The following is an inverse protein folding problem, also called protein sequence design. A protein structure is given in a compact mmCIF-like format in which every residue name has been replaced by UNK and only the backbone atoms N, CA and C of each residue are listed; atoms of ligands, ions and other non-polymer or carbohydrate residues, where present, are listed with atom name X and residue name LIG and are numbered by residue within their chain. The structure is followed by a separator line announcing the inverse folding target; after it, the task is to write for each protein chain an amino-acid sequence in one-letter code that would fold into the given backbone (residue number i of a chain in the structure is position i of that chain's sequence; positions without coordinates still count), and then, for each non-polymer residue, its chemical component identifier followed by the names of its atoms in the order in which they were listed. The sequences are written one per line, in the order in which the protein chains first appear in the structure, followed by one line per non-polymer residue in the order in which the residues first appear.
data_IF_009623142825
#
_entry.id   IF_009623142825
#
_cell.length_a   1.000
_cell.length_b   1.000
_cell.length_c   1.000
_cell.angle_alpha   90.00
_cell.angle_beta   90.00
_cell.angle_gamma   90.00
#
_symmetry.space_group_name_H-M   'P 1'
#
loop_
_entity.id
_entity.type
_entity.pdbx_description
1 polymer ?
#
# COMPACT_ATOMS: atom_id res chain seq x y z
N UNK A 1 -52.72 -22.51 -37.69
CA UNK A 1 -52.24 -23.80 -37.73
C UNK A 1 -51.52 -24.05 -36.06
N UNK A 2 -52.72 -24.25 -35.32
CA UNK A 2 -52.09 -24.37 -34.22
C UNK A 2 -50.93 -25.34 -33.51
N UNK A 3 -50.67 -25.17 -32.31
CA UNK A 3 -50.03 -26.07 -30.86
C UNK A 3 -48.86 -25.11 -30.83
N UNK A 4 -48.61 -25.08 -29.34
CA UNK A 4 -49.24 -25.94 -28.29
C UNK A 4 -48.39 -25.98 -26.98
N UNK A 5 -48.42 -25.19 -26.30
CA UNK A 5 -48.06 -24.97 -24.91
C UNK A 5 -47.39 -25.96 -23.86
N UNK A 6 -46.18 -26.45 -23.65
CA UNK A 6 -46.46 -27.17 -22.61
C UNK A 6 -45.61 -26.80 -21.18
N UNK A 7 -46.07 -26.36 -20.21
CA UNK A 7 -45.47 -26.23 -18.96
C UNK A 7 -45.13 -27.65 -18.40
N UNK A 8 -43.87 -27.41 -17.81
CA UNK A 8 -43.65 -28.80 -16.68
C UNK A 8 -43.76 -27.86 -15.15
N UNK A 9 -44.70 -27.80 -13.93
CA UNK A 9 -44.48 -27.84 -13.08
C UNK A 9 -43.85 -29.00 -12.06
N UNK A 10 -42.40 -29.23 -11.57
CA UNK A 10 -41.98 -29.72 -10.47
C UNK A 10 -42.50 -28.97 -8.86
N UNK A 11 -43.10 -30.08 -8.40
CA UNK A 11 -43.20 -30.15 -6.88
C UNK A 11 -42.25 -29.88 -6.02
N UNK A 12 -42.50 -29.39 -4.95
CA UNK A 12 -41.59 -28.97 -3.68
C UNK A 12 -41.31 -30.78 -2.84
N UNK A 13 -40.41 -30.77 -2.81
CA UNK A 13 -39.90 -31.41 -1.40
C UNK A 13 -39.52 -30.72 -0.05
N UNK A 14 -40.43 -30.29 1.06
CA UNK A 14 -39.59 -30.34 2.29
C UNK A 14 -38.59 -31.38 2.73
N UNK A 15 -37.28 -31.31 3.14
CA UNK A 15 -36.57 -31.98 4.63
C UNK A 15 -36.16 -30.83 5.39
N UNK A 16 -36.94 -31.21 6.86
CA UNK A 16 -36.41 -30.56 8.00
C UNK A 16 -35.38 -31.39 8.53
N UNK A 17 -33.96 -30.59 8.98
CA UNK A 17 -33.32 -30.98 9.82
C UNK A 17 -32.36 -29.35 10.13
N UNK A 18 -32.30 -29.54 11.75
CA UNK A 18 -31.75 -28.37 12.18
C UNK A 18 -30.43 -28.34 12.90
N UNK A 19 -29.02 -27.49 12.45
CA UNK A 19 -28.26 -27.27 13.15
C UNK A 19 -27.90 -25.89 12.77
N UNK A 20 -28.28 -25.05 14.39
CA UNK A 20 -27.99 -23.56 14.57
C UNK A 20 -26.23 -23.38 14.54
N UNK A 21 -25.71 -23.03 13.30
CA UNK A 21 -24.67 -22.47 13.96
C UNK A 21 -24.56 -20.71 14.06
N UNK A 22 -24.27 -20.87 15.00
CA UNK A 22 -23.94 -19.23 15.48
C UNK A 22 -23.49 -18.58 14.64
N UNK A 23 -24.14 -17.16 14.03
CA UNK A 23 -23.78 -16.28 14.00
C UNK A 23 -22.59 -15.47 14.42
N UNK A 24 -21.23 -15.54 14.62
CA UNK A 24 -20.60 -14.33 15.11
C UNK A 24 -20.33 -13.26 13.64
N UNK A 25 -21.07 -12.46 13.75
CA UNK A 25 -21.92 -11.00 13.03
C UNK A 25 -20.62 -10.20 13.03
N UNK A 26 -19.41 -10.14 13.22
CA UNK A 26 -19.22 -8.97 12.97
C UNK A 26 -18.85 -8.31 11.66
N UNK A 27 -20.21 -7.46 11.43
CA UNK A 27 -20.02 -6.63 10.07
C UNK A 27 -19.35 -5.53 10.17
N UNK A 28 -17.63 -5.96 9.83
CA UNK A 28 -17.23 -4.49 9.37
C UNK A 28 -17.58 -4.01 8.22
N UNK A 29 -18.04 -3.01 8.53
CA UNK A 29 -18.38 -2.19 7.32
C UNK A 29 -17.21 -1.84 6.85
N UNK A 30 -17.34 -2.37 5.20
CA UNK A 30 -15.79 -2.07 5.08
C UNK A 30 -15.97 -0.34 4.54
N UNK A 31 -14.84 0.31 4.82
CA UNK A 31 -14.25 1.85 5.23
C UNK A 31 -14.65 1.88 3.17
N UNK A 32 -15.35 3.01 3.22
CA UNK A 32 -15.80 3.43 1.89
C UNK A 32 -14.69 4.93 1.17
N UNK A 33 -14.40 4.74 0.33
CA UNK A 33 -13.35 5.67 -0.13
C UNK A 33 -14.24 6.42 -1.35
N UNK A 34 -14.16 8.13 -0.18
CA UNK A 34 -15.60 9.02 -1.33
C UNK A 34 -14.91 10.48 -1.52
N UNK A 35 -13.65 10.55 -0.08
CA UNK A 35 -13.36 12.12 -0.08
C UNK A 35 -12.06 11.86 -0.32
N UNK A 36 -11.04 13.08 0.12
CA UNK A 36 -9.38 13.32 0.53
C UNK A 36 -9.65 12.63 2.00
N UNK A 37 -10.32 13.06 2.96
CA UNK A 37 -10.41 12.68 4.73
C UNK A 37 -10.35 11.40 4.35
N UNK A 38 -11.22 9.96 4.26
CA UNK A 38 -11.82 9.04 3.54
C UNK A 38 -9.84 8.53 3.47
N UNK A 39 -9.57 9.06 2.50
CA UNK A 39 -7.80 8.41 2.43
C UNK A 39 -6.60 8.87 2.96
N UNK A 40 -6.78 9.71 4.05
CA UNK A 40 -6.09 10.22 5.36
C UNK A 40 -5.81 9.40 6.42
N UNK A 41 -4.96 9.44 7.08
CA UNK A 41 -4.82 8.32 8.10
C UNK A 41 -4.36 7.03 7.54
N UNK A 42 -4.86 6.66 6.31
CA UNK A 42 -5.01 5.17 5.90
C UNK A 42 -3.72 4.94 5.92
N UNK A 43 -3.22 2.95 6.47
CA UNK A 43 -2.02 2.30 5.95
C UNK A 43 -2.36 1.32 5.31
N UNK A 44 -1.76 1.18 3.73
CA UNK A 44 -1.87 0.03 2.51
C UNK A 44 -0.73 -0.37 3.33
N UNK A 45 -1.19 -2.05 2.80
CA UNK A 45 -0.10 -2.81 2.32
C UNK A 45 -0.35 -3.10 0.61
N UNK A 46 0.19 -3.53 0.13
CA UNK A 46 0.08 -3.65 -1.52
C UNK A 46 0.89 -4.38 -2.44
N UNK A 47 0.94 -5.47 -3.15
CA UNK A 47 1.75 -6.38 -4.08
C UNK A 47 1.82 -5.85 -5.34
N UNK A 48 2.78 -5.45 -5.50
CA UNK A 48 3.04 -5.90 -7.32
C UNK A 48 2.91 -6.37 -8.32
N UNK A 49 2.40 -7.31 -9.41
CA UNK A 49 2.15 -8.37 -10.09
C UNK A 49 3.21 -8.89 -10.12
N UNK A 50 4.08 -8.31 -10.19
CA UNK A 50 5.69 -9.23 -10.00
C UNK A 50 6.20 -9.68 -8.87
N UNK A 51 4.93 -9.44 -8.28
CA UNK A 51 5.51 -10.31 -6.37
C UNK A 51 5.92 -9.01 -5.43
N UNK A 52 6.36 -7.88 -5.37
CA UNK A 52 7.33 -7.46 -4.81
C UNK A 52 6.20 -6.05 -3.92
N UNK A 53 6.50 -6.31 -2.43
CA UNK A 53 5.31 -5.95 -1.30
C UNK A 53 5.94 -4.32 -0.94
N UNK A 54 5.37 -3.44 -0.79
CA UNK A 54 4.73 -2.16 -0.13
C UNK A 54 4.07 -2.16 0.65
N UNK A 55 5.01 -1.05 1.90
CA UNK A 55 4.13 -0.65 2.62
C UNK A 55 3.73 0.63 2.61
N UNK A 56 2.40 1.46 2.98
CA UNK A 56 2.85 2.40 2.29
C UNK A 56 1.75 3.08 3.53
N UNK A 57 1.87 4.88 4.59
CA UNK A 57 0.58 5.27 5.17
C UNK A 57 0.64 6.68 4.32
N UNK A 58 -0.71 6.96 4.21
CA UNK A 58 -1.05 8.67 4.33
C UNK A 58 -1.15 9.63 5.44
N UNK A 59 -0.21 10.02 6.31
CA UNK A 59 0.48 10.73 7.13
C UNK A 59 -0.73 11.74 7.09
N UNK A 60 -0.88 12.30 6.30
CA UNK A 60 -1.74 13.35 6.28
C UNK A 60 -1.98 13.66 5.03
N UNK A 61 -2.39 14.99 4.69
CA UNK A 61 -2.90 15.02 3.34
C UNK A 61 -1.74 15.88 2.04
N UNK A 62 -0.82 15.97 3.44
CA UNK A 62 0.72 16.50 2.06
C UNK A 62 1.56 15.57 2.35
N UNK A 63 1.78 14.68 3.36
CA UNK A 63 3.01 13.69 4.06
C UNK A 63 2.65 12.45 3.99
N UNK A 64 3.71 11.48 3.68
CA UNK A 64 3.44 10.10 3.61
C UNK A 64 5.09 9.31 4.37
N UNK A 65 4.67 8.48 4.72
CA UNK A 65 5.64 7.38 5.42
C UNK A 65 5.19 5.82 4.62
N UNK A 66 6.70 5.34 4.72
CA UNK A 66 6.24 3.80 3.72
C UNK A 66 8.10 2.64 4.34
N UNK A 67 7.64 1.92 3.59
CA UNK A 67 8.99 0.88 3.96
C UNK A 67 8.44 -0.28 2.46
N UNK A 68 9.67 -0.17 2.52
CA UNK A 68 10.06 -1.53 0.90
C UNK A 68 10.48 -2.74 1.26
N UNK A 69 9.41 -3.54 1.27
CA UNK A 69 9.70 -5.01 1.46
C UNK A 69 9.90 -5.87 0.64
N UNK A 70 10.35 -5.58 -0.50
CA UNK A 70 10.20 -6.38 -1.85
C UNK A 70 11.42 -5.65 -3.03
N UNK A 71 11.94 -5.66 -3.92
CA UNK A 71 12.56 -5.41 -5.30
C UNK A 71 13.67 -4.86 -5.18
N UNK A 72 14.25 -3.84 -5.87
CA UNK A 72 15.45 -3.17 -6.13
C UNK A 72 16.05 -2.63 -4.75
N UNK A 73 15.24 -1.96 -4.06
CA UNK A 73 15.43 -0.89 -3.02
C UNK A 73 14.69 -1.76 -1.88
N UNK A 74 14.77 -2.72 -1.65
CA UNK A 74 13.85 -3.58 -0.23
C UNK A 74 15.06 -3.28 0.54
N UNK A 75 14.03 -2.99 1.85
CA UNK A 75 15.17 -2.37 3.21
C UNK A 75 15.16 -1.31 3.38
N UNK A 76 14.62 -0.40 2.62
CA UNK A 76 14.12 1.06 2.18
C UNK A 76 13.66 1.41 3.09
N UNK A 77 13.20 2.69 3.90
CA UNK A 77 12.40 3.11 4.97
C UNK A 77 12.48 4.41 4.91
N UNK A 78 11.02 5.30 4.96
CA UNK A 78 10.65 6.33 5.00
C UNK A 78 9.84 6.63 5.67
N UNK A 79 10.43 8.44 6.61
CA UNK A 79 9.51 9.20 7.23
C UNK A 79 9.31 10.19 6.94
N UNK A 80 7.89 10.58 6.60
CA UNK A 80 7.47 12.39 6.32
C UNK A 80 8.10 12.93 4.66
N UNK A 81 8.01 12.00 4.14
CA UNK A 81 7.96 12.64 2.61
C UNK A 81 6.80 12.92 2.23
N UNK A 82 7.37 14.23 1.83
CA UNK A 82 6.32 15.28 0.99
C UNK A 82 5.64 14.81 -0.42
N UNK A 83 4.49 15.03 -0.42
CA UNK A 83 3.62 14.35 -1.54
C UNK A 83 2.99 15.79 -1.51
N UNK A 84 2.14 15.53 -3.37
CA UNK A 84 0.79 15.55 -3.72
C UNK A 84 -0.11 14.61 -3.88
N UNK A 85 -1.24 14.68 -2.88
CA UNK A 85 -2.48 13.99 -2.61
C UNK A 85 -3.38 14.55 -3.12
N UNK A 86 -4.16 14.15 -4.28
CA UNK A 86 -5.37 14.58 -4.84
C UNK A 86 -6.27 14.15 -5.31
N UNK A 87 -7.56 14.12 -5.18
CA UNK A 87 -8.28 13.31 -5.15
C UNK A 87 -9.07 13.54 -6.67
N UNK A 88 -8.50 12.16 -7.67
CA UNK A 88 -9.11 12.59 -8.95
C UNK A 88 -10.69 12.46 -9.28
N UNK A 89 -11.14 11.45 -8.69
CA UNK A 89 -12.47 11.26 -8.52
C UNK A 89 -13.23 10.66 -7.74
N UNK A 90 -14.48 10.44 -6.90
CA UNK A 90 -14.74 9.53 -5.41
C UNK A 90 -14.10 8.18 -5.75
N UNK A 91 -13.77 7.57 -4.87
CA UNK A 91 -12.75 6.38 -4.74
C UNK A 91 -11.23 6.71 -5.36
N UNK A 92 -10.85 7.59 -6.58
CA UNK A 92 -9.62 7.54 -6.78
C UNK A 92 -9.05 8.67 -6.24
N UNK A 93 -7.55 8.19 -5.76
CA UNK A 93 -6.60 9.42 -5.57
C UNK A 93 -5.23 8.90 -6.20
N UNK A 94 -4.85 10.43 -6.53
CA UNK A 94 -3.38 10.24 -6.79
C UNK A 94 -2.34 11.01 -5.85
N UNK A 95 -1.15 10.37 -5.79
CA UNK A 95 0.22 10.20 -5.07
C UNK A 95 1.01 10.63 -5.66
N UNK A 96 2.00 11.86 -5.61
CA UNK A 96 3.14 11.59 -6.41
C UNK A 96 4.32 12.58 -5.61
N UNK A 97 5.63 12.10 -5.45
CA UNK A 97 6.37 12.98 -4.77
C UNK A 97 7.95 12.81 -5.68
N UNK A 98 8.66 13.27 -5.07
CA UNK A 98 10.58 13.51 -5.55
C UNK A 98 11.33 12.95 -4.28
N UNK A 99 12.28 12.44 -4.61
CA UNK A 99 12.96 11.87 -3.25
C UNK A 99 14.25 12.74 -3.46
N UNK A 100 14.84 12.11 -2.60
CA UNK A 100 16.46 12.90 -2.56
C UNK A 100 17.29 12.42 -3.30
N UNK A 101 16.62 11.39 -3.90
CA UNK A 101 17.85 10.26 -4.96
C UNK A 101 16.91 10.89 -6.47
N UNK A 102 16.43 11.96 -7.02
CA UNK A 102 15.77 11.82 -7.84
C UNK A 102 15.35 10.74 -8.33
N UNK A 103 14.55 10.40 -7.45
CA UNK A 103 13.66 9.00 -7.94
C UNK A 103 12.32 9.32 -8.07
N UNK A 104 11.42 9.88 -9.11
CA UNK A 104 10.29 10.24 -9.03
C UNK A 104 8.72 9.45 -8.82
N UNK A 105 8.02 9.20 -8.15
CA UNK A 105 6.96 8.45 -8.03
C UNK A 105 5.91 8.78 -8.28
N UNK A 106 5.04 8.35 -8.70
CA UNK A 106 3.65 8.70 -8.87
C UNK A 106 2.63 7.24 -8.49
N UNK A 107 1.45 7.31 -7.76
CA UNK A 107 0.62 6.42 -7.64
C UNK A 107 -0.77 6.33 -7.61
N UNK A 108 -1.37 5.88 -8.64
CA UNK A 108 -2.95 5.91 -8.32
C UNK A 108 -3.53 4.93 -7.57
N UNK A 109 -4.12 5.48 -6.40
CA UNK A 109 -4.83 4.28 -5.80
C UNK A 109 -6.09 4.35 -6.14
N UNK A 110 -7.20 3.16 -6.35
CA UNK A 110 -8.51 2.73 -6.39
C UNK A 110 -8.72 1.52 -4.86
N UNK A 111 -8.82 2.21 -3.94
CA UNK A 111 -8.86 1.49 -2.56
C UNK A 111 -10.14 0.24 -2.50
N UNK A 112 -11.62 1.23 -3.13
CA UNK A 112 -12.33 0.23 -3.53
C UNK A 112 -12.87 -1.18 -3.90
N UNK A 113 -11.01 -0.67 -4.93
CA UNK A 113 -11.54 -2.50 -6.11
C UNK A 113 -9.82 -2.64 -5.34
N UNK A 114 -9.30 -2.64 -4.64
CA UNK A 114 -7.90 -3.05 -4.05
C UNK A 114 -7.29 -3.06 -5.06
N UNK A 115 -7.22 -1.94 -5.82
CA UNK A 115 -6.18 -1.43 -6.72
C UNK A 115 -5.28 -0.58 -6.75
N UNK A 116 -4.05 -0.47 -7.05
CA UNK A 116 -3.19 0.59 -7.38
C UNK A 116 -2.01 0.53 -8.55
N UNK A 117 -2.14 1.97 -9.79
CA UNK A 117 -1.14 1.63 -10.34
C UNK A 117 -0.18 2.65 -9.93
N UNK A 118 1.06 1.68 -9.99
CA UNK A 118 2.33 2.67 -9.96
C UNK A 118 3.48 3.13 -11.19
N UNK A 119 3.98 4.17 -11.16
CA UNK A 119 4.92 4.35 -12.33
C UNK A 119 6.10 5.26 -11.04
N UNK A 120 7.15 4.74 -11.39
CA UNK A 120 8.77 5.19 -10.72
C UNK A 120 9.38 5.32 -11.77
N UNK A 121 10.26 6.49 -11.50
CA UNK A 121 11.18 6.45 -12.52
C UNK A 121 12.53 6.77 -11.48
N UNK A 122 13.26 5.71 -11.62
CA UNK A 122 14.44 5.50 -11.00
C UNK A 122 15.72 6.38 -11.74
N UNK A 123 16.62 7.33 -11.38
CA UNK A 123 17.68 7.29 -11.73
C UNK A 123 18.57 6.38 -12.22
N UNK A 124 19.38 6.33 -13.23
CA UNK A 124 20.20 5.63 -14.09
C UNK A 124 21.27 5.07 -12.40
N UNK A 125 21.32 5.86 -11.91
CA UNK A 125 22.65 5.24 -10.78
C UNK A 125 21.85 4.98 -9.44
N UNK A 126 20.25 5.00 -9.24
CA UNK A 126 19.89 3.94 -8.60
C UNK A 126 19.78 2.55 -8.66
N UNK A 127 19.78 3.06 -9.95
CA UNK A 127 19.33 0.85 -10.60
C UNK A 127 20.60 0.94 -10.54
N UNK A 128 21.78 1.20 -10.70
CA UNK A 128 23.19 0.83 -10.71
C UNK A 128 23.99 0.59 -9.94
N UNK A 129 23.44 1.37 -8.72
CA UNK A 129 23.72 1.39 -6.88
C UNK A 129 22.64 1.32 -6.08
N UNK A 130 21.56 0.16 -6.14
CA UNK A 130 20.60 0.61 -5.30
C UNK A 130 20.75 0.06 -3.91
N UNK A 131 22.02 -0.10 -3.21
CA UNK A 131 22.29 -0.41 -1.63
C UNK A 131 22.44 1.07 -1.50
N UNK A 132 23.22 2.09 -1.99
CA UNK A 132 23.18 3.28 -1.16
C UNK A 132 22.13 3.58 -1.16
N UNK A 133 20.99 3.16 -1.22
CA UNK A 133 19.45 3.78 -1.03
C UNK A 133 18.85 3.05 0.21
N UNK A 134 19.34 1.39 0.11
CA UNK A 134 19.23 0.94 1.41
C UNK A 134 19.37 1.05 2.69
N UNK A 135 19.00 2.00 3.25
CA UNK A 135 18.80 2.86 4.45
C UNK A 135 17.62 3.18 4.81
N UNK A 136 17.19 4.06 6.38
CA UNK A 136 16.75 4.88 7.16
C UNK A 136 16.74 6.60 6.04
N UNK A 137 16.20 6.67 5.37
CA UNK A 137 16.27 7.69 4.20
C UNK A 137 16.45 9.25 5.20
N UNK A 138 15.79 9.36 6.05
CA UNK A 138 16.19 10.61 6.76
C UNK A 138 17.28 10.71 7.16
N UNK A 139 17.96 9.64 7.77
CA UNK A 139 19.18 9.90 8.31
C UNK A 139 20.35 9.58 7.25
N UNK A 140 20.50 9.65 6.00
CA UNK A 140 21.27 9.53 4.90
C UNK A 140 20.60 10.21 3.61
N UNK A 141 19.79 11.57 3.85
CA UNK A 141 19.46 12.47 2.71
C UNK A 141 21.22 12.70 2.09
N UNK A 142 21.89 13.30 2.58
CA UNK A 142 23.10 13.90 2.17
C UNK A 142 23.87 13.13 1.17
N UNK A 143 24.27 11.32 2.04
CA UNK A 143 24.66 10.92 1.37
C UNK A 143 23.60 10.70 -0.60
N UNK A 144 22.61 10.46 0.11
CA UNK A 144 21.78 10.64 -1.32
C UNK A 144 21.90 11.57 -2.36
N UNK A 145 21.87 12.83 -2.08
CA UNK A 145 22.28 14.52 -2.41
C UNK A 145 23.67 14.02 -3.32
N UNK A 146 24.78 13.63 -2.64
CA UNK A 146 26.18 13.00 -2.97
C UNK A 146 26.15 12.48 -4.10
N UNK A 147 25.02 11.71 -3.99
CA UNK A 147 25.38 10.08 -4.91
C UNK A 147 24.94 10.62 -6.30
N UNK A 148 23.67 11.62 -6.21
CA UNK A 148 22.87 12.35 -7.28
C UNK A 148 23.57 13.09 -8.43
N UNK A 149 24.69 13.66 -7.16
CA UNK A 149 25.82 15.05 -8.04
C UNK A 149 27.23 14.11 -8.92
N UNK A 150 27.30 12.90 -7.84
CA UNK A 150 28.31 11.92 -8.36
C UNK A 150 27.98 11.37 -9.70
N UNK A 151 27.13 10.61 -9.97
CA UNK A 151 26.44 9.77 -11.01
C UNK A 151 25.33 9.94 -11.64
N UNK A 152 25.40 9.65 -13.17
CA UNK A 152 24.60 9.55 -13.90
C UNK A 152 23.03 9.01 -13.33
N UNK A 153 22.15 10.62 -13.70
CA UNK A 153 20.77 10.44 -13.81
C UNK A 153 19.90 9.88 -14.65
N UNK A 154 20.44 10.06 -15.68
CA UNK A 154 19.83 9.86 -16.90
C UNK A 154 20.77 9.09 -17.85
N UNK A 155 19.82 7.96 -18.40
CA UNK A 155 18.42 7.57 -18.58
C UNK A 155 17.87 7.08 -17.27
N UNK A 156 16.49 7.34 -17.03
CA UNK A 156 15.97 7.19 -15.75
C UNK A 156 15.21 5.57 -16.22
N UNK A 157 15.12 4.47 -15.34
CA UNK A 157 14.50 3.52 -15.66
C UNK A 157 12.93 3.78 -15.40
N UNK A 158 12.31 3.52 -16.21
CA UNK A 158 10.42 3.77 -15.70
C UNK A 158 10.30 2.49 -15.27
N UNK A 159 9.22 2.20 -14.48
CA UNK A 159 8.82 1.09 -13.99
C UNK A 159 7.10 1.59 -13.84
N UNK A 160 6.14 0.67 -15.02
CA UNK A 160 5.09 0.83 -14.71
C UNK A 160 4.59 -0.69 -14.20
N UNK A 161 3.84 -0.44 -12.98
CA UNK A 161 3.30 -1.77 -12.87
C UNK A 161 1.37 -1.40 -11.82
N UNK A 162 0.92 -2.35 -11.97
CA UNK A 162 -0.29 -2.85 -11.46
C UNK A 162 0.63 -3.43 -10.09
N UNK A 163 -0.73 -3.08 -9.04
CA UNK A 163 -0.75 -3.55 -7.60
C UNK A 163 -2.40 -3.95 -7.20
N UNK A 164 -1.86 -5.06 -6.19
CA UNK A 164 -3.64 -5.68 -5.53
C UNK A 164 -2.91 -5.17 -3.98
N UNK A 165 -3.80 -4.01 -3.78
CA UNK A 165 -3.59 -3.92 -1.86
C UNK A 165 -4.67 -4.84 -0.97
N UNK A 166 -3.14 -5.13 -0.29
CA UNK A 166 -3.57 -6.78 0.38
C UNK A 166 -4.20 -6.12 1.99
N UNK A 167 -3.48 -4.96 2.40
CA UNK A 167 -4.24 -4.79 3.57
C UNK A 167 -4.46 -3.35 3.40
N UNK A 168 -5.68 -2.37 4.07
CA UNK A 168 -6.40 -1.06 4.47
C UNK A 168 -6.74 -1.51 6.64
N UNK A 169 -5.80 -0.58 6.42
CA UNK A 169 -5.80 -0.38 8.23
C UNK A 169 -6.18 1.54 8.30
N UNK A 170 -7.16 1.55 9.05
CA UNK A 170 -7.42 3.09 9.71
C UNK A 170 -5.87 3.14 10.77
N UNK A 171 -5.08 4.03 10.56
CA UNK A 171 -3.95 4.26 11.58
C UNK A 171 -3.81 5.65 12.53
N UNK A 172 -5.08 6.49 11.74
CA UNK A 172 -5.07 8.20 12.33
C UNK A 172 -4.41 8.91 11.27
N UNK A 173 -4.78 10.54 11.56
CA UNK A 173 -4.02 11.13 11.05
C UNK A 173 -2.85 11.15 12.34
N UNK A 174 -1.54 11.93 11.59
CA UNK A 174 -0.30 12.34 11.96
C UNK A 174 -0.21 11.08 13.12
N UNK A 175 -0.09 9.78 13.06
CA UNK A 175 0.44 8.88 13.67
C UNK A 175 1.90 8.73 13.52
N UNK A 176 2.65 9.21 14.84
CA UNK A 176 4.35 8.66 14.00
C UNK A 176 4.81 7.17 14.27
N UNK A 177 3.92 6.15 14.91
CA UNK A 177 3.81 4.86 15.56
C UNK A 177 3.71 3.61 14.25
N UNK A 178 3.13 4.63 13.09
CA UNK A 178 2.93 3.56 11.85
C UNK A 178 4.15 2.89 11.52
N UNK A 179 5.30 3.89 11.21
CA UNK A 179 6.06 3.59 10.49
C UNK A 179 7.58 4.04 11.26
N UNK A 180 8.29 2.98 12.28
CA UNK A 180 9.03 3.32 12.98
C UNK A 180 10.58 3.00 12.87
N UNK A 181 10.15 1.55 12.13
CA UNK A 181 11.43 0.50 12.07
C UNK A 181 12.19 0.17 10.86
N UNK A 182 12.93 -0.09 10.35
CA UNK A 182 13.30 -1.09 8.47
C UNK A 182 12.23 -2.41 9.03
N UNK A 183 12.17 -2.50 7.40
CA UNK A 183 11.16 -3.83 7.45
C UNK A 183 12.31 -4.70 7.52
N UNK A 184 11.47 -6.19 8.31
CA UNK A 184 12.05 -7.46 8.56
C UNK A 184 11.17 -8.28 8.08
N UNK A 185 11.69 -9.26 7.30
CA UNK A 185 10.84 -11.15 7.28
C UNK A 185 9.96 -11.10 7.72
N UNK A 186 8.58 -11.62 7.00
CA UNK A 186 7.13 -11.59 7.74
C UNK A 186 6.74 -10.30 8.70
N UNK A 187 7.40 -9.12 8.51
CA UNK A 187 6.36 -8.26 9.01
C UNK A 187 5.07 -7.53 9.00
N UNK A 188 4.59 -7.89 7.24
CA UNK A 188 3.72 -7.54 6.59
C UNK A 188 2.31 -8.33 7.03
N UNK A 189 2.86 -9.93 7.22
CA UNK A 189 1.87 -10.95 7.62
C UNK A 189 1.93 -10.70 9.13
N UNK A 190 2.29 -10.18 10.06
CA UNK A 190 2.27 -9.88 11.17
C UNK A 190 1.46 -8.52 11.60
N UNK A 191 1.18 -7.80 10.48
CA UNK A 191 0.37 -6.13 10.48
C UNK A 191 -0.83 -6.78 9.82
N UNK A 192 -0.91 -7.17 8.97
CA UNK A 192 -2.21 -8.03 8.39
C UNK A 192 -2.42 -9.01 9.67
N UNK A 193 -1.93 -9.67 10.45
CA UNK A 193 -2.33 -10.32 11.50
C UNK A 193 -2.72 -9.78 12.65
N UNK A 194 -2.79 -8.06 12.65
CA UNK A 194 -2.73 -7.76 14.12
C UNK A 194 -1.59 -7.77 15.21
N UNK A 195 -0.52 -8.45 14.84
CA UNK A 195 0.84 -8.57 16.11
C UNK A 195 1.43 -7.78 16.07
N UNK A 196 1.92 -6.69 15.05
CA UNK A 196 2.67 -5.80 14.43
C UNK A 196 2.53 -4.53 15.74
N UNK A 197 2.98 -4.41 16.49
CA UNK A 197 3.12 -3.08 17.40
C UNK A 197 4.67 -2.32 17.50
N UNK A 198 3.91 -0.69 17.14
CA UNK A 198 5.01 -0.30 17.19
C UNK A 198 5.92 0.17 18.77
N UNK A 199 4.85 0.08 19.82
CA UNK A 199 5.45 -0.17 21.34
C UNK A 199 6.45 -1.21 20.94
N UNK A 200 6.16 -2.19 20.97
CA UNK A 200 7.31 -3.63 20.78
C UNK A 200 8.44 -3.54 20.62
N UNK A 201 8.95 -2.37 19.37
CA UNK A 201 9.86 -2.14 18.95
C UNK A 201 10.74 -1.34 20.18
N UNK A 202 10.08 0.17 20.36
CA UNK A 202 10.54 0.48 21.28
C UNK A 202 11.07 -0.04 22.75
N UNK A 203 10.56 -1.47 23.30
CA UNK A 203 10.76 -2.56 24.12
C UNK A 203 11.82 -3.19 23.77
N UNK A 204 11.99 -3.52 22.69
CA UNK A 204 13.36 -4.34 21.95
C UNK A 204 14.73 -3.05 22.10
N UNK A 205 14.95 -2.27 22.18
CA UNK A 205 15.69 -1.10 21.82
C UNK A 205 16.22 -0.55 23.41
N UNK A 206 15.26 -1.12 24.35
CA UNK A 206 15.90 -0.65 25.92
C UNK A 206 16.41 -1.97 26.88
#
# INVERSE_FOLDING_TARGET
MTTGTARRTIESKRGAGGAAVGERGGTSTEKQFKTLEDFVGTHFIYTYDNGREYEWYCKNDHTVDYRIHGGMVKGRWVKGQEAHISLLTEGIYKVAWTEPTDTDVALDFVPNENKLNGTIFFPRWVKEHPEITVCFQNEHIALMEESREKYATYPKLVVPEFATITYIGDAGVDNEEVIVEAPYEGMTDDIRAGKYYAADYRRRKK
#
